data_IF_867119005485
#
_entry.id   IF_867119005485
#
_cell.length_a   1.000
_cell.length_b   1.000
_cell.length_c   1.000
_cell.angle_alpha   90.00
_cell.angle_beta   90.00
_cell.angle_gamma   90.00
#
_symmetry.space_group_name_H-M   'P 1'
#
loop_
_entity.id
_entity.type
_entity.pdbx_description
1 polymer ?
#
# COMPACT_ATOMS: atom_id res chain seq x y z
N UNK A 1 -34.11 27.66 -18.99
CA UNK A 1 -33.39 26.80 -19.88
C UNK A 1 -32.05 26.61 -18.52
N UNK A 2 -32.35 25.60 -17.54
CA UNK A 2 -30.85 25.47 -16.74
C UNK A 2 -29.70 25.09 -17.36
N UNK A 3 -28.15 25.36 -16.60
CA UNK A 3 -26.96 24.72 -17.15
C UNK A 3 -26.88 23.52 -17.47
N UNK A 4 -27.93 22.58 -16.45
CA UNK A 4 -27.73 20.74 -16.84
C UNK A 4 -28.38 20.51 -18.12
N UNK A 5 -29.51 21.72 -18.69
CA UNK A 5 -29.85 21.16 -19.94
C UNK A 5 -29.53 21.42 -20.96
N UNK A 6 -28.25 22.12 -21.10
CA UNK A 6 -27.80 22.26 -22.17
C UNK A 6 -26.24 21.58 -22.08
N UNK A 7 -25.90 21.20 -20.78
CA UNK A 7 -24.82 19.68 -20.91
C UNK A 7 -25.79 18.64 -21.27
N UNK A 8 -26.59 18.25 -20.62
CA UNK A 8 -27.66 16.97 -21.50
C UNK A 8 -27.45 17.29 -22.76
N UNK A 9 -27.94 18.54 -23.28
CA UNK A 9 -27.84 18.69 -25.26
C UNK A 9 -26.88 18.50 -25.57
N UNK A 10 -25.43 19.18 -24.66
CA UNK A 10 -24.05 19.13 -25.54
C UNK A 10 -23.44 17.25 -25.50
N UNK A 11 -23.53 16.43 -24.39
CA UNK A 11 -23.68 15.37 -24.89
C UNK A 11 -24.16 14.13 -25.92
N UNK A 12 -25.46 14.72 -25.24
CA UNK A 12 -26.68 13.97 -26.85
C UNK A 12 -26.60 14.47 -28.03
N UNK A 13 -25.67 15.71 -28.35
CA UNK A 13 -25.63 16.20 -29.72
C UNK A 13 -23.74 15.20 -30.00
N UNK A 14 -23.19 15.18 -28.95
CA UNK A 14 -22.00 14.88 -29.09
C UNK A 14 -21.49 12.98 -29.45
N UNK A 15 -22.47 12.30 -28.85
CA UNK A 15 -23.31 10.70 -29.03
C UNK A 15 -24.03 10.82 -30.10
N UNK A 16 -24.54 11.52 -31.27
CA UNK A 16 -25.08 11.03 -32.35
C UNK A 16 -24.44 12.16 -33.37
N UNK A 17 -22.87 12.30 -32.91
CA UNK A 17 -22.00 12.67 -34.09
C UNK A 17 -21.75 11.43 -34.67
N UNK A 18 -22.40 11.31 -36.17
CA UNK A 18 -22.01 10.20 -37.28
C UNK A 18 -20.59 10.28 -37.50
N UNK A 19 -19.62 11.28 -37.33
CA UNK A 19 -17.94 11.69 -37.63
C UNK A 19 -17.30 10.98 -37.07
N UNK A 20 -18.08 10.19 -35.52
CA UNK A 20 -17.23 9.89 -34.81
C UNK A 20 -16.76 8.32 -35.05
N UNK A 21 -15.46 7.74 -34.92
CA UNK A 21 -14.52 6.79 -35.49
C UNK A 21 -15.49 5.87 -34.91
N UNK A 22 -15.59 4.42 -35.58
CA UNK A 22 -15.82 3.62 -35.05
C UNK A 22 -15.24 2.79 -33.79
N UNK A 23 -16.03 2.71 -33.03
CA UNK A 23 -15.43 2.06 -31.67
C UNK A 23 -14.60 0.93 -31.99
N UNK A 24 -13.14 1.22 -32.28
CA UNK A 24 -12.28 -0.01 -32.35
C UNK A 24 -12.42 -1.39 -31.33
N UNK A 25 -13.12 -1.64 -30.84
CA UNK A 25 -13.20 -2.96 -29.53
C UNK A 25 -14.99 -3.30 -29.69
N UNK A 26 -14.53 -4.35 -30.80
CA UNK A 26 -15.46 -5.14 -30.99
C UNK A 26 -16.03 -6.23 -29.80
N UNK A 27 -17.20 -6.79 -29.54
CA UNK A 27 -17.79 -7.39 -28.33
C UNK A 27 -16.41 -8.79 -28.21
N UNK A 28 -16.08 -9.38 -29.39
CA UNK A 28 -15.49 -10.63 -29.80
C UNK A 28 -13.92 -10.17 -29.09
N UNK A 29 -13.36 -9.03 -29.27
CA UNK A 29 -12.18 -8.67 -29.20
C UNK A 29 -12.09 -8.28 -27.75
N UNK A 30 -13.23 -8.26 -26.97
CA UNK A 30 -13.53 -8.13 -25.31
C UNK A 30 -13.28 -9.33 -24.87
N UNK A 31 -14.23 -10.59 -25.55
CA UNK A 31 -14.52 -11.61 -24.89
C UNK A 31 -13.21 -12.47 -25.03
N UNK A 32 -12.57 -12.35 -26.34
CA UNK A 32 -11.11 -13.13 -26.95
C UNK A 32 -9.97 -12.42 -25.85
N UNK A 33 -10.23 -11.40 -25.16
CA UNK A 33 -9.24 -11.01 -24.22
C UNK A 33 -9.50 -11.71 -22.94
N UNK A 34 -10.95 -11.33 -22.84
CA UNK A 34 -10.84 -11.96 -21.40
C UNK A 34 -10.30 -13.26 -21.24
N UNK A 35 -10.97 -14.10 -22.33
CA UNK A 35 -10.67 -15.68 -22.18
C UNK A 35 -9.31 -15.98 -22.33
N UNK A 36 -8.22 -14.93 -22.94
CA UNK A 36 -6.74 -14.91 -23.24
C UNK A 36 -6.28 -14.91 -21.77
N UNK A 37 -6.67 -14.16 -21.08
CA UNK A 37 -5.85 -13.87 -19.77
C UNK A 37 -6.45 -15.56 -18.53
N UNK A 38 -7.50 -15.68 -18.60
CA UNK A 38 -8.16 -16.85 -17.95
C UNK A 38 -7.34 -17.97 -18.01
N UNK A 39 -7.18 -18.05 -19.43
CA UNK A 39 -6.49 -19.35 -19.76
C UNK A 39 -5.09 -19.36 -19.19
N UNK A 40 -4.56 -18.08 -19.36
CA UNK A 40 -2.93 -18.37 -18.75
C UNK A 40 -2.96 -18.36 -17.38
N UNK A 41 -3.63 -18.24 -16.72
CA UNK A 41 -3.86 -18.42 -14.89
C UNK A 41 -3.96 -20.04 -14.67
N UNK A 42 -4.78 -20.81 -15.88
CA UNK A 42 -4.96 -22.28 -15.19
C UNK A 42 -3.60 -22.96 -16.17
N UNK A 43 -2.54 -22.56 -17.44
CA UNK A 43 -1.42 -23.75 -17.45
C UNK A 43 -0.51 -23.46 -16.38
N UNK A 44 -0.41 -22.36 -16.17
CA UNK A 44 0.85 -22.37 -14.48
C UNK A 44 0.39 -22.99 -13.68
N UNK A 45 -0.71 -24.17 -13.77
CA UNK A 45 -0.94 -24.74 -12.36
C UNK A 45 -0.26 -26.17 -12.66
N UNK A 46 -0.13 -27.07 -13.80
CA UNK A 46 -0.08 -28.39 -14.57
C UNK A 46 1.48 -28.78 -14.62
N UNK A 47 1.95 -27.56 -14.83
CA UNK A 47 3.41 -28.48 -14.97
C UNK A 47 4.56 -28.45 -13.74
N UNK A 48 4.13 -27.90 -12.91
CA UNK A 48 4.93 -27.92 -11.48
C UNK A 48 5.11 -29.54 -10.66
N UNK A 49 4.19 -30.45 -11.21
CA UNK A 49 3.38 -31.23 -10.32
C UNK A 49 3.99 -32.78 -10.54
N UNK A 50 5.59 -33.06 -11.22
CA UNK A 50 6.18 -34.43 -11.06
C UNK A 50 7.38 -34.39 -10.99
N UNK A 51 8.04 -33.88 -9.65
CA UNK A 51 9.34 -34.19 -9.36
C UNK A 51 9.39 -33.99 -7.36
N UNK A 52 9.15 -34.75 -6.65
CA UNK A 52 9.45 -35.35 -5.43
C UNK A 52 8.65 -36.55 -5.19
N UNK A 53 8.68 -37.39 -5.69
CA UNK A 53 8.63 -38.68 -4.76
C UNK A 53 9.68 -39.70 -5.43
N UNK A 54 10.88 -39.67 -4.22
CA UNK A 54 12.00 -40.63 -4.51
C UNK A 54 12.49 -40.57 -2.58
N UNK A 55 12.16 -40.54 -1.93
CA UNK A 55 12.86 -40.84 -0.41
C UNK A 55 12.13 -42.37 0.25
N UNK A 56 13.09 -42.82 -0.10
CA UNK A 56 12.42 -44.45 0.61
C UNK A 56 13.46 -44.61 2.28
N UNK A 57 12.45 -45.24 2.59
CA UNK A 57 12.65 -45.28 4.83
C UNK A 57 11.62 -45.87 5.31
N UNK A 58 11.42 -47.05 5.28
CA UNK A 58 11.17 -47.99 6.40
C UNK A 58 9.98 -47.73 7.23
N UNK A 59 9.03 -48.49 7.12
CA UNK A 59 8.02 -49.34 8.32
C UNK A 59 6.88 -49.71 8.47
N UNK A 60 5.71 -50.03 7.61
CA UNK A 60 4.34 -49.66 7.92
C UNK A 60 3.16 -49.90 7.09
N UNK A 61 3.33 -51.36 7.43
CA UNK A 61 1.74 -52.00 6.63
C UNK A 61 1.13 -51.87 7.42
N UNK A 62 -0.37 -50.77 6.56
CA UNK A 62 -1.75 -50.90 6.94
C UNK A 62 -2.39 -50.75 5.55
N UNK A 63 -3.36 -51.74 5.59
CA UNK A 63 -3.90 -52.54 4.22
C UNK A 63 -5.39 -51.69 4.02
N UNK A 64 -4.78 -51.67 2.29
CA UNK A 64 -6.36 -51.12 1.88
C UNK A 64 -7.02 -52.12 1.91
N UNK A 65 -8.62 -51.34 1.58
CA UNK A 65 -9.83 -51.66 1.16
C UNK A 65 -9.98 -51.12 -0.08
N UNK A 66 -10.54 -50.90 -1.40
CA UNK A 66 -10.84 -50.15 -2.43
C UNK A 66 -12.38 -49.77 -2.08
N UNK A 67 -12.80 -48.99 -3.14
CA UNK A 67 -13.72 -47.74 -3.04
C UNK A 67 -14.69 -47.84 -3.73
N UNK A 68 -15.78 -46.83 -2.74
CA UNK A 68 -16.96 -46.65 -3.24
C UNK A 68 -17.59 -45.43 -3.35
N UNK A 69 -18.14 -44.65 -4.06
CA UNK A 69 -18.37 -43.19 -4.49
C UNK A 69 -18.99 -42.13 -3.09
N UNK A 70 -19.05 -41.05 -3.94
CA UNK A 70 -19.41 -39.76 -3.12
C UNK A 70 -18.89 -38.58 -3.03
N UNK A 71 -19.07 -37.96 -3.89
CA UNK A 71 -19.55 -36.16 -3.89
C UNK A 71 -18.30 -34.96 -2.98
N UNK A 72 -18.04 -33.97 -3.40
CA UNK A 72 -17.77 -32.68 -3.11
C UNK A 72 -17.22 -32.44 -1.79
N UNK A 73 -15.92 -32.73 -1.50
CA UNK A 73 -14.99 -31.54 -1.31
C UNK A 73 -13.27 -31.63 -1.91
N UNK A 74 -13.48 -30.29 -2.66
CA UNK A 74 -11.95 -30.17 -3.07
C UNK A 74 -11.40 -28.77 -2.18
N UNK A 75 -10.74 -28.93 -1.08
CA UNK A 75 -10.09 -28.10 -0.47
C UNK A 75 -9.05 -27.94 -0.47
N UNK A 76 -8.48 -26.90 -1.68
CA UNK A 76 -7.66 -26.17 -2.06
C UNK A 76 -6.43 -25.42 -1.16
N UNK A 77 -5.86 -26.64 -0.74
CA UNK A 77 -4.47 -26.13 0.37
C UNK A 77 -3.38 -25.36 -0.72
N UNK A 78 -3.06 -24.10 -1.01
CA UNK A 78 -2.45 -23.57 -1.81
C UNK A 78 -0.91 -23.47 -1.08
N UNK A 79 0.20 -24.14 -1.63
CA UNK A 79 1.50 -24.14 -1.37
C UNK A 79 2.18 -22.86 -1.01
N UNK A 80 2.60 -22.29 -0.03
CA UNK A 80 3.00 -21.33 0.46
C UNK A 80 4.80 -21.72 -0.35
N UNK A 81 5.07 -20.71 -1.45
CA UNK A 81 6.20 -20.83 -1.91
C UNK A 81 7.23 -19.68 -1.19
N UNK A 82 8.32 -20.35 -0.33
CA UNK A 82 8.94 -19.62 0.58
C UNK A 82 9.80 -18.62 -0.48
N UNK A 83 10.36 -17.17 -0.02
CA UNK A 83 10.88 -16.49 -0.68
C UNK A 83 12.60 -17.00 -0.74
N UNK A 84 13.19 -17.27 -1.65
CA UNK A 84 14.77 -17.37 -1.89
C UNK A 84 15.63 -16.41 -1.35
N UNK A 85 16.55 -16.40 -0.82
CA UNK A 85 17.19 -15.14 0.19
C UNK A 85 18.18 -14.78 -1.26
N UNK A 86 18.20 -13.48 -1.40
CA UNK A 86 19.47 -12.73 -2.56
C UNK A 86 20.68 -12.58 -1.43
N UNK A 87 22.10 -13.05 -2.62
CA UNK A 87 23.56 -13.61 -1.88
C UNK A 87 23.52 -11.88 -1.47
N UNK A 88 24.50 -12.39 -0.06
CA UNK A 88 25.55 -10.87 0.41
C UNK A 88 26.82 -11.07 -0.18
N UNK A 89 26.86 -10.16 -1.55
CA UNK A 89 28.26 -9.87 -1.78
C UNK A 89 27.92 -8.65 -2.81
N UNK A 90 27.52 -7.65 -2.00
CA UNK A 90 27.85 -6.56 -3.06
C UNK A 90 28.43 -5.00 -2.06
N UNK A 91 28.54 -4.71 -0.20
CA UNK A 91 28.61 -4.08 0.18
C UNK A 91 29.99 -4.16 0.67
N UNK A 92 30.88 -4.43 -0.31
CA UNK A 92 32.49 -4.05 0.36
C UNK A 92 33.60 -3.23 -0.28
N UNK A 93 33.20 -2.24 -1.26
CA UNK A 93 33.47 -1.45 -1.85
C UNK A 93 32.91 0.46 -1.67
N UNK A 94 32.77 0.86 -0.52
CA UNK A 94 33.25 2.20 0.08
C UNK A 94 33.62 2.39 1.40
N UNK A 95 34.73 1.95 1.66
CA UNK A 95 35.65 2.24 2.94
C UNK A 95 36.46 3.67 2.57
N UNK A 96 36.30 4.46 3.84
CA UNK A 96 36.99 5.67 3.90
C UNK A 96 37.26 6.92 3.46
N UNK A 97 36.33 7.54 4.10
CA UNK A 97 37.02 8.88 4.18
C UNK A 97 36.99 9.18 5.60
N UNK A 98 38.09 9.52 6.46
CA UNK A 98 38.49 9.70 7.84
C UNK A 98 38.02 11.31 8.53
N UNK A 99 37.88 11.61 9.44
CA UNK A 99 36.93 12.85 10.07
C UNK A 99 38.46 13.49 10.29
N UNK A 100 38.25 14.98 10.31
CA UNK A 100 39.16 15.90 10.96
C UNK A 100 38.56 16.56 12.46
N UNK A 101 39.52 16.38 13.42
CA UNK A 101 39.07 16.69 15.10
C UNK A 101 38.52 18.42 15.19
N UNK A 102 38.41 18.65 16.13
CA UNK A 102 37.81 20.05 17.02
C UNK A 102 38.68 21.04 16.86
N UNK A 103 38.31 22.32 17.04
CA UNK A 103 38.78 23.41 17.41
C UNK A 103 38.29 24.93 17.51
N UNK A 104 37.38 25.54 17.79
CA UNK A 104 37.44 26.48 18.57
C UNK A 104 36.55 27.43 19.21
N UNK A 105 36.54 27.65 20.62
CA UNK A 105 35.41 28.43 21.22
C UNK A 105 35.29 29.75 21.19
N UNK A 106 34.24 30.63 20.96
CA UNK A 106 33.81 32.17 22.01
C UNK A 106 33.12 32.92 21.33
N UNK A 107 32.89 33.90 21.82
CA UNK A 107 31.10 34.25 22.25
C UNK A 107 31.01 35.41 21.34
N UNK A 108 29.21 35.63 21.74
CA UNK A 108 28.93 37.00 21.18
C UNK A 108 27.03 36.73 21.45
N UNK A 109 26.49 37.52 22.04
CA UNK A 109 25.30 37.46 22.92
C UNK A 109 24.33 38.39 21.90
N UNK A 110 22.65 37.98 21.55
CA UNK A 110 21.49 38.74 21.46
C UNK A 110 20.39 38.54 21.47
N UNK A 111 19.60 38.58 22.35
CA UNK A 111 18.86 38.45 23.02
C UNK A 111 17.03 38.13 21.77
N UNK A 112 16.60 36.77 22.23
CA UNK A 112 15.32 36.41 21.88
C UNK A 112 14.59 35.62 22.56
N UNK A 113 13.45 36.16 22.69
CA UNK A 113 12.92 35.56 23.71
C UNK A 113 12.31 34.25 23.60
N UNK A 114 12.83 32.80 24.47
CA UNK A 114 12.56 31.71 24.97
C UNK A 114 10.88 31.59 24.85
N UNK A 115 9.68 30.86 24.18
CA UNK A 115 8.64 30.22 24.53
C UNK A 115 9.54 28.87 24.96
N UNK A 116 9.45 28.60 26.33
CA UNK A 116 9.74 27.43 26.48
C UNK A 116 8.88 25.94 25.60
N UNK A 117 9.38 25.09 25.17
CA UNK A 117 8.55 23.90 24.87
C UNK A 117 8.59 22.80 26.13
N UNK A 118 7.23 22.80 26.03
CA UNK A 118 6.80 22.14 27.49
C UNK A 118 7.30 20.70 27.18
N UNK A 119 7.48 20.21 29.04
CA UNK A 119 8.22 18.94 28.94
C UNK A 119 7.34 17.88 29.31
N UNK A 120 7.51 16.70 28.35
CA UNK A 120 6.57 15.96 28.31
C UNK A 120 6.32 14.97 27.20
N UNK A 121 6.91 14.94 25.82
CA UNK A 121 7.33 13.86 25.15
C UNK A 121 8.48 13.28 24.88
N UNK A 122 9.29 12.44 25.29
CA UNK A 122 10.25 11.74 24.68
C UNK A 122 10.33 11.26 23.35
N UNK A 123 11.19 11.55 22.76
CA UNK A 123 11.11 11.68 21.19
C UNK A 123 11.89 9.76 21.41
N UNK A 124 10.61 9.02 21.34
CA UNK A 124 11.18 7.49 21.03
C UNK A 124 11.41 7.54 19.57
N UNK A 125 12.23 7.65 18.96
CA UNK A 125 12.78 7.27 17.47
C UNK A 125 13.47 8.23 17.06
N UNK A 126 14.00 8.01 15.54
CA UNK A 126 14.69 9.11 14.74
C UNK A 126 13.75 10.73 14.11
N UNK A 127 14.63 11.00 13.21
CA UNK A 127 13.97 11.97 12.87
C UNK A 127 13.15 12.01 11.71
N UNK A 128 12.05 12.95 11.74
CA UNK A 128 10.78 12.57 11.32
C UNK A 128 11.02 12.12 9.89
N UNK A 129 10.18 11.16 9.44
CA UNK A 129 10.12 10.79 7.62
C UNK A 129 9.65 12.41 7.11
N UNK A 130 10.20 12.74 6.07
CA UNK A 130 9.48 13.63 5.74
C UNK A 130 9.61 13.33 4.13
N UNK A 131 10.02 14.08 3.02
CA UNK A 131 9.57 13.83 1.73
C UNK A 131 10.27 12.43 1.37
N UNK A 132 9.61 11.46 -0.15
CA UNK A 132 10.25 10.61 -0.86
C UNK A 132 11.57 10.88 -1.44
N UNK A 133 12.47 10.10 -1.63
CA UNK A 133 13.77 10.58 -2.44
C UNK A 133 13.47 10.35 -3.64
N UNK A 134 12.51 9.48 -4.01
CA UNK A 134 12.24 9.02 -5.67
C UNK A 134 11.78 10.35 -6.50
N UNK A 135 11.83 10.62 -7.65
CA UNK A 135 11.56 11.07 -8.63
C UNK A 135 9.77 10.88 -8.78
N UNK A 136 9.08 9.65 -8.27
CA UNK A 136 7.91 9.25 -8.61
C UNK A 136 7.63 9.47 -7.16
N UNK A 137 6.22 9.77 -6.51
CA UNK A 137 5.47 9.81 -5.36
C UNK A 137 5.71 7.55 -5.31
N UNK A 138 5.87 7.26 -3.82
CA UNK A 138 6.41 5.76 -3.14
C UNK A 138 4.79 5.70 -2.97
N UNK A 139 4.02 5.01 -3.33
CA UNK A 139 2.55 4.38 -3.07
C UNK A 139 2.98 2.93 -2.04
N UNK A 140 3.45 2.44 -1.85
CA UNK A 140 3.93 1.48 -0.94
C UNK A 140 5.13 1.62 -0.29
N UNK A 141 5.59 2.71 0.42
CA UNK A 141 6.99 3.11 1.07
C UNK A 141 7.13 2.09 2.30
N UNK A 142 8.27 1.74 2.44
CA UNK A 142 8.48 0.59 3.39
C UNK A 142 8.27 1.63 4.57
N UNK A 143 8.97 2.80 4.94
CA UNK A 143 9.89 3.11 5.94
C UNK A 143 8.18 3.94 6.84
N UNK A 144 6.98 4.40 5.74
CA UNK A 144 5.86 4.82 6.53
C UNK A 144 4.75 3.64 7.07
N UNK A 145 5.06 2.76 6.33
CA UNK A 145 4.73 1.18 6.42
C UNK A 145 5.01 0.73 7.68
N UNK A 146 6.34 0.64 8.04
CA UNK A 146 6.88 0.55 9.48
C UNK A 146 6.49 1.21 10.45
N UNK A 147 6.61 2.72 10.63
CA UNK A 147 5.63 3.50 11.01
C UNK A 147 3.86 3.05 11.80
N UNK A 148 3.30 3.01 10.58
CA UNK A 148 2.04 2.32 10.68
C UNK A 148 1.61 1.25 11.44
N UNK A 149 3.07 0.37 11.60
CA UNK A 149 2.47 -1.39 11.95
C UNK A 149 3.05 -0.85 13.34
N UNK A 150 3.53 0.06 13.44
CA UNK A 150 4.02 0.61 15.02
C UNK A 150 2.73 0.58 16.30
N UNK A 151 2.24 1.43 15.25
CA UNK A 151 0.23 2.12 15.98
C UNK A 151 -0.66 1.15 15.85
N UNK A 152 -0.67 0.18 14.62
CA UNK A 152 -1.34 -0.08 14.62
C UNK A 152 -1.01 -1.39 13.90
N UNK A 153 -0.94 -2.70 15.26
CA UNK A 153 -0.09 -3.80 15.45
C UNK A 153 -0.90 -4.94 14.37
N UNK A 154 -2.46 -4.83 14.42
CA UNK A 154 -3.39 -5.27 13.86
C UNK A 154 -3.17 -5.46 12.09
N UNK A 155 -2.15 -4.68 11.89
CA UNK A 155 -1.89 -4.60 10.25
C UNK A 155 -0.68 -5.08 10.01
N UNK A 156 0.01 -5.25 10.93
CA UNK A 156 1.48 -6.54 10.71
C UNK A 156 1.37 -7.44 9.48
N UNK A 157 1.57 -7.21 8.30
CA UNK A 157 1.88 -8.41 7.75
C UNK A 157 0.49 -8.65 6.88
N UNK A 158 0.17 -7.64 6.80
CA UNK A 158 -0.98 -7.24 6.08
C UNK A 158 -1.09 -7.29 4.40
N UNK A 159 -2.08 -7.38 3.48
CA UNK A 159 -0.98 -7.39 2.24
C UNK A 159 -1.25 -6.04 1.16
N UNK A 160 -0.70 -5.88 0.61
CA UNK A 160 -0.53 -4.49 -0.36
C UNK A 160 -1.70 -4.66 -0.66
N UNK A 161 -2.26 -3.38 -1.07
CA UNK A 161 -3.61 -3.35 -1.79
C UNK A 161 -2.94 -2.55 -3.00
N UNK A 162 -3.87 -2.97 -3.96
CA UNK A 162 -3.43 -2.48 -5.55
C UNK A 162 -3.45 -1.14 -5.77
N UNK A 163 -2.53 -0.39 -6.22
CA UNK A 163 -2.16 1.03 -6.43
C UNK A 163 -1.63 1.42 -7.85
N UNK A 164 -2.53 1.87 -8.25
CA UNK A 164 -2.26 3.22 -9.88
C UNK A 164 -0.74 2.97 -9.79
N UNK A 165 -0.01 3.05 -11.40
CA UNK A 165 1.32 3.10 -11.97
C UNK A 165 1.58 4.62 -11.93
N UNK A 166 0.40 5.38 -11.23
CA UNK A 166 0.92 6.44 -12.20
C UNK A 166 2.24 7.79 -10.52
N UNK A 167 3.38 7.63 -11.87
CA UNK A 167 4.22 8.38 -11.55
C UNK A 167 3.45 10.11 -11.26
N UNK A 168 3.33 10.37 -10.20
CA UNK A 168 3.22 11.53 -9.43
C UNK A 168 4.56 12.23 -8.91
N UNK A 169 4.81 13.18 -9.68
CA UNK A 169 6.34 13.92 -8.59
C UNK A 169 6.02 14.64 -7.88
N UNK A 170 6.51 14.82 -6.64
CA UNK A 170 6.58 15.91 -5.53
C UNK A 170 7.10 14.89 -4.20
N UNK A 171 7.54 13.78 -4.15
CA UNK A 171 8.02 12.98 -2.59
C UNK A 171 7.03 12.70 -1.66
N UNK A 172 5.75 12.62 -2.57
CA UNK A 172 4.61 11.68 -1.64
C UNK A 172 5.21 10.62 -1.10
N UNK A 173 4.44 10.05 0.20
CA UNK A 173 4.89 8.23 0.44
C UNK A 173 3.56 8.89 0.37
N UNK A 174 2.98 7.01 0.96
CA UNK A 174 1.74 6.67 0.76
C UNK A 174 1.72 4.92 0.59
N UNK A 175 0.65 4.05 1.67
CA UNK A 175 0.80 2.83 2.11
C UNK A 175 -0.81 2.75 1.85
N UNK A 176 -1.37 1.32 1.15
CA UNK A 176 -1.95 1.26 0.61
C UNK A 176 -2.47 -0.41 1.32
N UNK A 177 -3.10 -0.62 2.82
CA UNK A 177 -3.13 -1.83 3.05
C UNK A 177 -4.29 -2.54 2.96
N UNK A 178 -4.80 -3.63 2.68
CA UNK A 178 -5.84 -4.58 2.82
C UNK A 178 -5.82 -5.26 4.44
N UNK A 179 -6.84 -4.28 5.48
CA UNK A 179 -6.78 -4.52 6.60
C UNK A 179 -8.41 -5.19 6.84
N UNK A 180 -8.59 -6.01 7.97
CA UNK A 180 -9.54 -6.43 8.93
C UNK A 180 -9.54 -6.14 9.83
N UNK A 181 -10.88 -5.03 10.85
CA UNK A 181 -10.69 -5.23 12.39
C UNK A 181 -11.96 -6.21 12.24
N UNK A 182 -11.76 -6.95 13.06
CA UNK A 182 -12.62 -7.85 13.16
C UNK A 182 -13.26 -8.78 11.96
N UNK A 183 -14.33 -8.56 12.24
CA UNK A 183 -15.06 -8.95 10.73
C UNK A 183 -15.06 -8.18 9.61
N UNK A 184 -14.76 -7.19 9.67
CA UNK A 184 -14.85 -5.42 8.86
C UNK A 184 -14.10 -5.69 8.02
N UNK A 185 -13.77 -6.66 6.57
CA UNK A 185 -12.40 -6.00 5.48
C UNK A 185 -12.78 -4.81 5.27
N UNK A 186 -11.59 -4.15 4.45
CA UNK A 186 -11.34 -3.05 3.87
C UNK A 186 -10.14 -2.74 3.55
N UNK A 187 -10.04 -1.56 2.99
CA UNK A 187 -8.64 -0.65 2.66
C UNK A 187 -8.45 0.36 3.66
N UNK A 188 -7.11 0.37 4.27
CA UNK A 188 -6.36 1.43 4.46
C UNK A 188 -5.24 2.42 4.29
N UNK A 189 -5.76 3.40 3.94
CA UNK A 189 -4.47 4.29 2.85
C UNK A 189 -4.03 5.50 4.03
N UNK A 190 -2.90 4.94 4.09
CA UNK A 190 -1.86 6.45 4.59
C UNK A 190 -1.36 6.99 3.58
N UNK A 191 -1.58 8.66 3.64
CA UNK A 191 -0.79 9.41 2.66
C UNK A 191 0.28 10.90 3.55
N UNK A 192 1.43 10.86 3.06
CA UNK A 192 2.37 11.66 3.30
C UNK A 192 1.81 12.20 2.16
N UNK A 193 1.86 14.08 2.25
CA UNK A 193 1.83 14.64 1.57
C UNK A 193 2.33 16.27 1.85
N UNK A 194 3.78 16.45 0.75
CA UNK A 194 5.06 17.72 0.90
C UNK A 194 4.00 19.14 1.38
N UNK A 195 5.21 19.93 1.78
CA UNK A 195 4.30 20.97 2.08
C UNK A 195 4.28 21.78 0.56
N UNK A 196 3.06 22.61 1.06
CA UNK A 196 2.14 23.54 -0.10
C UNK A 196 1.49 22.56 -1.51
N UNK A 197 1.54 21.15 -1.15
CA UNK A 197 0.36 20.17 -1.81
C UNK A 197 -1.25 20.47 -0.32
N UNK A 198 -2.44 20.55 -1.46
CA UNK A 198 -3.11 20.39 -0.59
C UNK A 198 -4.04 19.37 -0.90
N UNK A 199 -4.40 18.59 0.50
CA UNK A 199 -4.94 17.23 0.61
C UNK A 199 -6.30 17.49 -0.23
N UNK A 200 -6.56 16.21 -0.89
CA UNK A 200 -8.03 15.77 -1.58
C UNK A 200 -8.57 14.82 -0.77
N UNK A 201 -9.04 15.44 0.33
CA UNK A 201 -9.71 14.97 1.13
C UNK A 201 -11.07 13.77 0.82
N UNK A 202 -10.70 12.30 0.71
CA UNK A 202 -12.40 11.39 0.59
C UNK A 202 -13.54 11.68 2.08
N UNK A 203 -14.08 11.44 1.94
CA UNK A 203 -15.32 11.63 2.94
C UNK A 203 -14.78 10.18 3.97
N UNK A 204 -14.73 10.89 5.16
CA UNK A 204 -14.46 10.07 6.07
C UNK A 204 -12.91 9.91 6.74
N UNK A 205 -12.03 10.64 5.67
CA UNK A 205 -10.70 11.18 5.77
C UNK A 205 -10.30 11.65 6.96
N UNK A 206 -8.87 11.41 7.46
CA UNK A 206 -8.51 12.48 8.47
C UNK A 206 -7.13 12.78 8.13
N UNK A 207 -6.65 13.84 8.19
CA UNK A 207 -5.81 14.48 8.23
C UNK A 207 -4.92 15.73 9.38
N UNK A 208 -3.83 15.52 9.16
CA UNK A 208 -2.85 16.56 10.50
C UNK A 208 -1.41 16.97 9.69
N UNK A 209 -1.27 18.26 10.21
CA UNK A 209 0.23 18.93 10.05
C UNK A 209 1.22 17.88 9.95
N UNK A 210 2.37 17.15 9.52
CA UNK A 210 3.67 16.81 9.98
C UNK A 210 4.77 17.45 11.08
N UNK A 211 5.60 16.94 11.44
CA UNK A 211 6.69 17.31 11.83
C UNK A 211 7.74 17.54 10.70
N UNK A 212 7.66 17.57 9.60
CA UNK A 212 8.60 17.84 8.51
C UNK A 212 7.67 19.28 7.76
N UNK A 213 6.99 19.35 8.39
CA UNK A 213 6.10 20.26 7.36
C UNK A 213 5.16 20.19 6.47
N UNK A 214 5.32 18.65 6.11
CA UNK A 214 3.66 18.54 5.21
C UNK A 214 2.52 17.73 5.99
N UNK A 215 1.37 17.20 4.94
CA UNK A 215 0.39 16.71 5.85
C UNK A 215 0.19 15.11 5.71
N UNK A 216 -0.12 14.77 6.70
CA UNK A 216 -0.44 13.01 7.01
C UNK A 216 -1.74 12.95 6.45
N UNK A 217 -2.14 12.45 5.37
CA UNK A 217 -4.12 12.17 5.46
C UNK A 217 -3.78 10.70 6.01
N UNK A 218 -5.13 10.39 6.62
CA UNK A 218 -5.61 9.01 6.06
C UNK A 218 -7.07 8.76 6.79
N UNK A 219 -7.25 7.34 5.39
CA UNK A 219 -8.69 7.13 5.59
C UNK A 219 -8.29 5.95 5.49
N UNK A 220 -9.88 5.60 5.59
CA UNK A 220 -10.38 3.78 5.47
C UNK A 220 -11.59 3.29 4.62
N UNK A 221 -11.90 2.42 3.99
CA UNK A 221 -13.24 2.51 3.42
C UNK A 221 -12.95 0.67 3.39
N UNK A 222 -15.04 0.26 3.96
CA UNK A 222 -15.39 -1.45 3.63
C UNK A 222 -15.42 -1.99 2.31
N UNK A 223 -15.10 -3.09 2.40
CA UNK A 223 -15.15 -3.84 0.97
C UNK A 223 -16.08 -3.56 0.08
N UNK A 224 -17.17 -2.62 0.43
CA UNK A 224 -18.37 -2.09 -0.37
C UNK A 224 -19.06 -0.54 -0.29
N UNK A 225 -19.57 -0.14 -0.91
CA UNK A 225 -20.28 1.52 -0.42
C UNK A 225 -20.66 1.27 0.74
N UNK A 226 -21.53 0.58 1.13
CA UNK A 226 -22.52 -0.03 2.08
C UNK A 226 -21.75 -0.09 3.73
N UNK A 227 -20.30 -1.06 3.44
CA UNK A 227 -19.76 -1.28 4.58
C UNK A 227 -19.01 -0.96 5.26
N UNK A 228 -19.19 -1.20 6.95
CA UNK A 228 -18.25 -0.32 7.44
C UNK A 228 -16.83 -0.53 7.47
N UNK A 229 -16.38 0.51 7.66
CA UNK A 229 -15.15 0.93 7.19
C UNK A 229 -14.38 0.36 8.72
N UNK A 230 -13.05 -0.80 8.38
CA UNK A 230 -12.36 -0.76 9.55
C UNK A 230 -11.62 0.54 10.35
N UNK A 231 -11.65 0.60 11.66
CA UNK A 231 -10.87 1.48 12.46
C UNK A 231 -11.22 2.83 12.29
N UNK A 232 -12.52 2.93 11.32
CA UNK A 232 -13.25 4.32 11.50
C UNK A 232 -13.04 4.99 12.98
N UNK A 233 -13.10 4.29 13.94
CA UNK A 233 -12.92 5.18 15.54
C UNK A 233 -11.38 5.37 15.84
N UNK A 234 -10.71 4.92 14.83
CA UNK A 234 -8.94 5.34 15.27
C UNK A 234 -8.04 6.00 14.68
N UNK A 235 -8.57 6.44 13.97
CA UNK A 235 -8.34 7.57 12.65
C UNK A 235 -7.73 8.62 13.31
N UNK A 236 -8.16 9.71 14.02
CA UNK A 236 -7.82 10.70 14.41
C UNK A 236 -7.05 10.08 15.75
N UNK A 237 -6.89 9.00 16.35
CA UNK A 237 -5.88 8.58 17.31
C UNK A 237 -4.54 8.24 16.38
N UNK A 238 -5.15 7.58 15.12
CA UNK A 238 -3.78 7.25 14.29
C UNK A 238 -2.54 8.52 14.15
N UNK A 239 -3.76 9.74 13.26
CA UNK A 239 -3.34 10.79 12.59
C UNK A 239 -2.42 11.63 13.79
N UNK A 240 -2.69 11.83 14.91
CA UNK A 240 -2.42 12.13 15.95
C UNK A 240 -0.75 11.65 16.63
N UNK A 241 -0.76 10.43 16.45
CA UNK A 241 0.53 9.84 17.04
C UNK A 241 1.58 9.29 15.42
N UNK A 242 1.05 9.55 14.14
CA UNK A 242 1.37 9.32 13.14
C UNK A 242 2.38 11.52 12.81
N UNK A 243 1.34 12.21 12.92
CA UNK A 243 1.87 13.42 13.07
C UNK A 243 3.07 13.82 13.05
N UNK A 244 3.81 13.76 14.34
CA UNK A 244 4.88 14.04 15.14
C UNK A 244 6.12 13.08 14.59
N UNK A 245 5.96 11.98 13.83
CA UNK A 245 7.01 10.46 13.06
C UNK A 245 7.21 11.29 11.96
N UNK A 246 6.20 12.06 11.47
CA UNK A 246 5.88 12.51 10.01
C UNK A 246 6.96 13.65 9.79
#
# INVERSE_FOLDING_TARGET
MTDDERLGALFRAAASDSAAPEPGFDHQTVVRTSRRITVRRRAAVTVGGLALFAIVGIGGTLALPGPTGGADDATVAAPMLAPEAPSADSRRAQQQVPPPAAAESAPGAADAPLVAPAPGAAAVGGPPLGPGTGECADRQDPALRSVVEEFLPEVVGAPEAAVTEECRPGGERGVNLEVRDGARPGLLTVQYLPPGVAPDLVAGAVSAPTASGGTVVVSTRGDGADAPAPFADRLDALVTQLAPRL
#
